data_IF_560624587812
#
_entry.id   IF_560624587812
#
_cell.length_a   1.000
_cell.length_b   1.000
_cell.length_c   1.000
_cell.angle_alpha   90.00
_cell.angle_beta   90.00
_cell.angle_gamma   90.00
#
_symmetry.space_group_name_H-M   'P 1'
#
loop_
_entity.id
_entity.type
_entity.pdbx_description
1 polymer ?
#
# COMPACT_ATOMS: atom_id res chain seq x y z
N UNK A 1 -24.90 -72.23 -10.63
CA UNK A 1 -24.20 -70.57 -11.05
C UNK A 1 -24.58 -69.35 -11.03
N UNK A 2 -24.22 -69.08 -9.41
CA UNK A 2 -24.48 -67.47 -9.06
C UNK A 2 -23.48 -66.53 -9.19
N UNK A 3 -24.12 -65.55 -10.73
CA UNK A 3 -23.11 -64.37 -11.20
C UNK A 3 -22.65 -63.33 -9.50
N UNK A 4 -21.81 -63.82 -9.56
CA UNK A 4 -21.29 -62.20 -8.52
C UNK A 4 -20.65 -60.87 -9.20
N UNK A 5 -21.43 -59.91 -8.55
CA UNK A 5 -21.04 -58.40 -9.12
C UNK A 5 -19.67 -58.29 -8.71
N UNK A 6 -19.16 -57.26 -9.98
CA UNK A 6 -17.65 -56.87 -10.07
C UNK A 6 -17.29 -56.05 -9.15
N UNK A 7 -16.37 -55.72 -8.78
CA UNK A 7 -15.98 -54.18 -7.91
C UNK A 7 -16.58 -52.61 -8.43
N UNK A 8 -17.05 -52.34 -7.51
CA UNK A 8 -17.68 -51.15 -7.89
C UNK A 8 -16.52 -49.76 -7.74
N UNK A 9 -16.35 -49.20 -9.11
CA UNK A 9 -15.04 -48.35 -8.99
C UNK A 9 -15.36 -46.87 -7.92
N UNK A 10 -14.16 -46.42 -7.36
CA UNK A 10 -14.41 -45.47 -6.59
C UNK A 10 -15.06 -44.21 -6.88
N UNK A 11 -15.94 -43.12 -6.46
CA UNK A 11 -16.25 -42.04 -6.77
C UNK A 11 -15.21 -41.37 -6.83
N UNK A 12 -15.34 -40.63 -8.19
CA UNK A 12 -14.40 -39.74 -8.56
C UNK A 12 -15.03 -38.22 -7.95
N UNK A 13 -13.66 -37.91 -7.43
CA UNK A 13 -13.56 -36.58 -6.88
C UNK A 13 -14.37 -35.80 -7.41
N UNK A 14 -15.09 -34.96 -6.40
CA UNK A 14 -15.57 -33.47 -7.19
C UNK A 14 -14.93 -32.63 -7.55
N UNK A 15 -14.97 -32.42 -8.86
CA UNK A 15 -14.23 -31.15 -9.79
C UNK A 15 -14.37 -29.91 -8.85
N UNK A 16 -13.25 -29.27 -8.61
CA UNK A 16 -13.68 -27.54 -8.45
C UNK A 16 -14.11 -27.35 -8.64
N UNK A 17 -15.26 -26.22 -8.94
CA UNK A 17 -16.06 -25.49 -9.62
C UNK A 17 -14.69 -24.48 -10.48
N UNK A 18 -14.79 -24.51 -11.30
CA UNK A 18 -14.29 -23.61 -12.35
C UNK A 18 -14.55 -22.50 -12.26
N UNK A 19 -13.67 -21.29 -11.13
CA UNK A 19 -13.80 -19.70 -10.98
C UNK A 19 -13.96 -19.12 -12.25
N UNK A 20 -14.59 -18.21 -12.71
CA UNK A 20 -14.78 -17.18 -13.40
C UNK A 20 -13.24 -16.77 -13.82
N UNK A 21 -13.38 -16.66 -15.16
CA UNK A 21 -11.72 -16.14 -15.54
C UNK A 21 -11.23 -15.48 -14.96
N UNK A 22 -12.37 -14.04 -14.83
CA UNK A 22 -11.51 -12.59 -14.28
C UNK A 22 -10.95 -12.99 -12.95
N UNK A 23 -11.71 -13.72 -11.60
CA UNK A 23 -11.73 -13.92 -10.68
C UNK A 23 -10.37 -14.71 -10.18
N UNK A 24 -9.95 -15.63 -11.27
CA UNK A 24 -8.57 -16.63 -11.26
C UNK A 24 -7.42 -15.73 -10.96
N UNK A 25 -7.44 -14.69 -11.85
CA UNK A 25 -6.06 -13.87 -12.44
C UNK A 25 -6.04 -12.40 -10.78
N UNK A 26 -6.91 -12.58 -10.46
CA UNK A 26 -7.90 -11.88 -9.33
C UNK A 26 -7.13 -12.10 -8.26
N UNK A 27 -7.42 -13.81 -7.69
CA UNK A 27 -7.02 -14.46 -6.85
C UNK A 27 -5.70 -14.97 -7.02
N UNK A 28 -4.50 -14.60 -7.43
CA UNK A 28 -3.57 -15.52 -8.07
C UNK A 28 -3.12 -14.04 -7.70
N UNK A 29 -3.10 -12.53 -7.93
CA UNK A 29 -2.32 -11.37 -7.02
C UNK A 29 -2.37 -11.28 -5.83
N UNK A 30 -3.59 -11.38 -5.42
CA UNK A 30 -3.89 -11.08 -4.38
C UNK A 30 -3.00 -12.59 -3.16
N UNK A 31 -3.25 -13.82 -3.53
CA UNK A 31 -2.16 -14.54 -3.02
C UNK A 31 -1.12 -14.21 -3.11
N UNK A 32 -0.36 -13.82 -4.33
CA UNK A 32 0.92 -13.33 -4.00
C UNK A 32 1.44 -12.08 -3.16
N UNK A 33 0.44 -10.91 -3.04
CA UNK A 33 0.44 -9.78 -2.59
C UNK A 33 0.53 -10.29 -0.83
N UNK A 34 -0.55 -11.05 -0.24
CA UNK A 34 -0.52 -11.76 0.43
C UNK A 34 0.84 -12.44 1.35
N UNK A 35 1.57 -13.54 0.40
CA UNK A 35 2.82 -14.33 0.60
C UNK A 35 3.74 -12.78 0.87
N UNK A 36 3.89 -12.06 -0.32
CA UNK A 36 4.52 -11.11 -0.40
C UNK A 36 5.21 -9.87 0.77
N UNK A 37 4.01 -9.58 1.21
CA UNK A 37 3.62 -9.05 3.06
C UNK A 37 4.59 -9.99 3.81
N UNK A 38 4.23 -11.00 4.17
CA UNK A 38 4.69 -12.39 5.47
C UNK A 38 6.14 -11.94 4.71
N UNK A 39 7.13 -12.18 3.36
CA UNK A 39 8.43 -12.49 3.71
C UNK A 39 8.85 -12.52 2.18
N UNK A 40 10.22 -12.00 1.75
CA UNK A 40 10.49 -11.70 0.62
C UNK A 40 10.33 -12.16 -0.48
N UNK A 41 10.68 -11.43 -1.52
CA UNK A 41 9.53 -12.06 -3.23
C UNK A 41 10.66 -13.78 -3.32
N UNK A 42 11.90 -13.46 -3.27
CA UNK A 42 12.91 -14.96 -4.10
C UNK A 42 12.53 -16.12 -2.93
N UNK A 43 11.61 -16.16 -1.75
CA UNK A 43 11.06 -17.04 -1.20
C UNK A 43 9.64 -17.28 -1.76
N UNK A 44 8.81 -16.37 -2.55
CA UNK A 44 7.74 -17.49 -3.43
C UNK A 44 7.67 -18.54 -4.30
N UNK A 45 7.14 -19.33 -3.87
CA UNK A 45 7.15 -19.93 -5.31
C UNK A 45 5.11 -20.21 -5.90
N UNK A 46 5.27 -20.23 -7.33
CA UNK A 46 4.33 -20.39 -8.13
C UNK A 46 3.09 -21.40 -7.44
N UNK A 47 3.70 -21.99 -6.84
CA UNK A 47 3.15 -23.66 -6.49
C UNK A 47 2.21 -23.06 -5.39
N UNK A 48 2.67 -22.54 -4.62
CA UNK A 48 2.14 -22.03 -3.17
C UNK A 48 1.30 -21.04 -3.58
N UNK A 49 1.14 -19.88 -4.40
CA UNK A 49 0.39 -18.81 -4.56
C UNK A 49 -0.49 -19.30 -5.59
N UNK A 50 -0.74 -20.42 -6.15
CA UNK A 50 -1.70 -21.29 -6.46
C UNK A 50 -2.85 -22.22 -5.85
N UNK A 51 -1.68 -22.37 -4.91
CA UNK A 51 -2.56 -23.36 -3.96
C UNK A 51 -3.33 -22.54 -2.63
N UNK A 52 -2.69 -21.50 -2.84
CA UNK A 52 -3.42 -20.11 -1.94
C UNK A 52 -4.77 -19.59 -2.20
N UNK A 53 -4.64 -19.54 -3.90
CA UNK A 53 -5.59 -18.56 -4.49
C UNK A 53 -6.80 -19.99 -4.36
N UNK A 54 -6.82 -21.17 -4.32
CA UNK A 54 -7.33 -21.92 -4.85
C UNK A 54 -7.14 -22.22 -6.67
N UNK A 55 -6.02 -22.20 -6.96
CA UNK A 55 -6.24 -22.14 -8.45
C UNK A 55 -5.06 -23.40 -9.28
N UNK A 56 -5.24 -24.00 -10.49
CA UNK A 56 -4.48 -24.51 -10.97
C UNK A 56 -2.93 -23.61 -10.99
N UNK A 57 -1.87 -24.31 -11.26
CA UNK A 57 -0.61 -23.87 -11.17
C UNK A 57 -0.65 -23.14 -12.84
N UNK A 58 -1.48 -24.06 -13.63
CA UNK A 58 -1.17 -23.83 -15.37
C UNK A 58 -1.94 -22.35 -15.46
N UNK A 59 -2.33 -21.36 -14.54
CA UNK A 59 -2.94 -20.62 -14.96
C UNK A 59 -2.08 -19.47 -14.36
N UNK A 60 -1.23 -19.76 -13.53
CA UNK A 60 0.00 -18.91 -13.40
C UNK A 60 0.80 -18.22 -14.79
N UNK A 61 1.22 -19.78 -15.45
CA UNK A 61 1.92 -19.19 -16.59
C UNK A 61 0.84 -18.83 -17.85
N UNK A 62 -0.28 -19.15 -18.12
CA UNK A 62 -1.35 -18.86 -18.66
C UNK A 62 -1.74 -17.10 -18.34
N UNK A 63 -1.93 -16.91 -17.25
CA UNK A 63 -2.13 -15.23 -17.08
C UNK A 63 -0.48 -14.31 -17.14
N UNK A 64 -0.03 -14.61 -16.17
CA UNK A 64 1.32 -13.70 -15.98
C UNK A 64 2.53 -14.62 -16.63
N UNK A 65 2.53 -15.72 -17.41
CA UNK A 65 3.88 -15.99 -18.75
C UNK A 65 5.15 -16.65 -17.34
N UNK A 66 5.27 -15.93 -16.01
CA UNK A 66 6.22 -16.72 -15.36
C UNK A 66 5.50 -15.86 -14.34
N UNK A 67 7.04 -16.56 -12.99
CA UNK A 67 6.74 -16.06 -12.02
C UNK A 67 7.00 -14.34 -12.10
N UNK A 68 7.99 -14.02 -12.64
CA UNK A 68 8.44 -12.75 -12.73
C UNK A 68 7.27 -11.67 -13.02
N UNK A 69 6.13 -12.11 -13.95
CA UNK A 69 5.44 -11.85 -14.42
C UNK A 69 4.01 -11.68 -13.61
N UNK A 70 4.17 -12.80 -13.06
CA UNK A 70 3.15 -12.43 -11.40
C UNK A 70 3.42 -11.41 -10.70
N UNK A 71 4.66 -11.48 -9.99
CA UNK A 71 5.18 -10.94 -9.03
C UNK A 71 5.14 -9.20 -9.72
N UNK A 72 5.34 -9.18 -10.79
CA UNK A 72 4.88 -7.20 -11.80
C UNK A 72 3.43 -7.31 -11.39
N UNK A 73 2.47 -8.36 -12.20
CA UNK A 73 1.02 -7.95 -11.76
C UNK A 73 0.84 -7.39 -10.36
N UNK A 74 1.52 -8.28 -9.44
CA UNK A 74 1.10 -7.80 -7.83
C UNK A 74 1.61 -6.59 -7.30
N UNK A 75 2.78 -6.40 -7.73
CA UNK A 75 3.22 -4.56 -7.56
C UNK A 75 2.96 -3.47 -8.19
N UNK A 76 2.03 -3.90 -9.15
CA UNK A 76 1.51 -2.69 -10.29
C UNK A 76 0.04 -2.85 -9.92
N UNK A 77 -0.32 -3.71 -9.36
CA UNK A 77 -1.85 -3.95 -8.42
C UNK A 77 -1.82 -3.05 -7.56
N UNK A 78 -0.90 -3.16 -6.51
CA UNK A 78 -0.39 -2.65 -5.16
C UNK A 78 -0.20 -1.11 -5.36
N UNK A 79 0.64 -1.15 -6.35
CA UNK A 79 0.79 0.52 -6.06
C UNK A 79 -0.57 1.20 -7.13
N UNK A 80 -0.95 0.70 -8.33
CA UNK A 80 -2.37 1.58 -8.08
C UNK A 80 -3.15 1.76 -7.33
N UNK A 81 -3.51 1.22 -6.32
CA UNK A 81 -3.33 0.92 -5.05
C UNK A 81 -3.75 2.14 -3.96
N UNK A 82 -2.21 2.16 -4.11
CA UNK A 82 -1.53 3.09 -3.20
C UNK A 82 -1.76 4.82 -3.98
N UNK A 83 -1.36 4.45 -5.64
CA UNK A 83 -1.58 6.21 -6.12
C UNK A 83 -3.16 6.17 -5.95
N UNK A 84 -4.19 5.57 -5.96
CA UNK A 84 -5.62 6.18 -5.87
C UNK A 84 -5.79 6.76 -4.58
N UNK A 85 -5.29 6.14 -3.35
CA UNK A 85 -5.36 6.99 -2.47
C UNK A 85 -4.58 8.11 -2.16
N UNK A 86 -3.32 8.52 -3.02
CA UNK A 86 -2.35 10.18 -2.97
C UNK A 86 -3.29 10.51 -3.19
N UNK A 87 -4.03 10.49 -4.97
CA UNK A 87 -4.36 10.97 -5.49
C UNK A 87 -6.09 11.69 -4.86
N UNK A 88 -6.79 10.23 -4.14
CA UNK A 88 -7.96 11.25 -3.73
C UNK A 88 -7.81 12.35 -2.59
N UNK A 89 -6.43 11.94 -1.61
CA UNK A 89 -6.46 12.77 -0.55
C UNK A 89 -5.87 14.44 -1.26
N UNK A 90 -5.42 14.37 -2.18
CA UNK A 90 -5.06 16.09 -2.34
C UNK A 90 -6.15 16.95 -3.30
N UNK A 91 -7.05 16.69 -2.71
CA UNK A 91 -7.95 17.89 -3.40
C UNK A 91 -7.76 19.17 -2.28
N UNK A 92 -7.77 20.27 -3.23
CA UNK A 92 -8.02 21.21 -2.32
C UNK A 92 -9.22 22.22 -2.02
N UNK A 93 -9.45 21.52 -0.97
CA UNK A 93 -11.20 22.00 -0.77
C UNK A 93 -10.74 22.69 0.77
N UNK A 94 -11.38 23.37 1.42
CA UNK A 94 -11.01 23.91 3.13
C UNK A 94 -10.12 24.84 2.96
N UNK A 95 -9.86 24.54 4.56
CA UNK A 95 -8.42 25.78 4.69
C UNK A 95 -6.90 25.57 4.14
N UNK A 96 -6.33 25.72 4.70
CA UNK A 96 -4.56 24.92 4.11
C UNK A 96 -4.24 24.43 5.41
N UNK A 97 -5.00 24.18 6.76
CA UNK A 97 -4.76 23.51 8.17
C UNK A 97 -5.54 22.02 7.38
N UNK A 98 -6.66 22.01 6.89
CA UNK A 98 -7.89 20.75 6.81
C UNK A 98 -7.25 20.08 5.33
N UNK A 99 -6.56 20.85 4.52
CA UNK A 99 -6.00 20.19 3.66
C UNK A 99 -4.49 19.40 3.77
N UNK A 100 -3.47 20.32 4.76
CA UNK A 100 -2.40 19.28 5.46
C UNK A 100 -2.99 18.12 6.09
N UNK A 101 -3.42 18.38 6.90
CA UNK A 101 -4.21 17.16 8.32
C UNK A 101 -4.69 16.12 6.59
N UNK A 102 -5.56 15.98 5.77
CA UNK A 102 -6.31 15.27 4.84
C UNK A 102 -4.71 14.42 4.25
N UNK A 103 -3.83 15.66 3.83
CA UNK A 103 -2.63 15.09 2.92
C UNK A 103 -2.05 14.37 3.24
N UNK A 104 -2.06 14.40 5.17
CA UNK A 104 -0.73 13.39 5.74
C UNK A 104 -1.21 12.62 6.34
N UNK A 105 -2.62 12.61 6.78
CA UNK A 105 -3.62 11.54 7.92
C UNK A 105 -3.88 10.29 6.79
N UNK A 106 -4.50 10.87 5.85
CA UNK A 106 -5.31 9.77 4.86
C UNK A 106 -4.65 8.48 4.53
N UNK A 107 -3.39 9.24 3.82
CA UNK A 107 -2.80 7.96 3.27
C UNK A 107 -2.15 7.00 4.63
N UNK A 108 -1.45 7.62 5.71
CA UNK A 108 -1.67 6.65 6.84
C UNK A 108 -2.37 5.77 7.41
N UNK A 109 -3.73 6.27 7.79
CA UNK A 109 -4.78 5.20 7.84
C UNK A 109 -5.11 4.23 6.36
N UNK A 110 -5.29 4.55 5.34
CA UNK A 110 -4.89 3.64 4.22
C UNK A 110 -4.37 2.81 3.88
N UNK A 111 -2.77 3.37 4.44
CA UNK A 111 -1.50 2.28 4.62
C UNK A 111 -2.09 1.37 6.05
N UNK A 112 -2.80 1.67 6.69
CA UNK A 112 -3.12 1.32 8.44
C UNK A 112 -3.75 0.01 7.76
N UNK A 113 -5.13 0.17 6.85
CA UNK A 113 -5.33 -0.61 6.02
C UNK A 113 -4.93 -2.05 5.61
N UNK A 114 -3.87 -1.45 4.75
CA UNK A 114 -3.21 -2.25 3.73
C UNK A 114 -1.58 -2.20 4.10
N UNK A 115 -1.34 -2.82 5.73
CA UNK A 115 0.40 -3.01 6.11
C UNK A 115 0.78 -3.57 5.49
N UNK A 116 0.23 -4.22 4.28
CA UNK A 116 1.52 -5.39 3.76
C UNK A 116 2.21 -4.62 2.40
N UNK A 117 0.88 -3.69 1.67
CA UNK A 117 1.79 -2.88 0.91
C UNK A 117 3.18 -2.50 0.54
N UNK A 118 3.05 -1.49 1.90
CA UNK A 118 4.43 -0.57 1.82
C UNK A 118 5.74 -1.87 2.30
N UNK A 119 5.66 -2.77 3.05
CA UNK A 119 6.95 -3.64 3.35
C UNK A 119 7.02 -4.05 1.23
N UNK A 120 6.11 -4.47 0.96
CA UNK A 120 5.95 -5.25 -0.46
C UNK A 120 6.27 -4.39 -1.12
N UNK A 121 5.84 -3.54 -1.78
CA UNK A 121 6.52 -2.23 -2.58
C UNK A 121 8.08 -2.07 -1.81
N UNK A 122 8.35 -1.45 -0.45
CA UNK A 122 9.84 -1.38 -0.57
C UNK A 122 10.97 -2.64 -0.73
N UNK A 123 10.41 -3.63 -0.21
CA UNK A 123 11.09 -4.76 -0.38
C UNK A 123 11.28 -4.91 -1.93
N UNK A 124 10.54 -4.76 -2.48
CA UNK A 124 10.96 -4.90 -4.24
C UNK A 124 11.41 -3.91 -4.94
N UNK A 125 11.43 -2.64 -4.09
CA UNK A 125 12.12 -1.64 -4.68
C UNK A 125 13.46 -1.76 -4.43
N UNK A 126 13.93 -2.14 -3.23
CA UNK A 126 15.02 -1.97 -2.53
C UNK A 126 16.03 -3.43 -2.93
N UNK A 127 15.12 -4.63 -3.48
CA UNK A 127 15.95 -5.57 -3.82
C UNK A 127 15.79 -6.21 -4.54
N UNK A 128 15.00 -5.27 -5.92
CA UNK A 128 15.10 -5.15 -7.49
C UNK A 128 15.27 -4.24 -8.00
N UNK A 129 16.56 -3.98 -8.57
CA UNK A 129 16.72 -2.79 -9.82
C UNK A 129 16.89 -2.93 -11.33
N UNK A 130 16.17 -2.31 -11.96
CA UNK A 130 15.59 -2.49 -13.23
C UNK A 130 14.83 -1.53 -14.03
N UNK A 131 14.75 -1.56 -15.14
CA UNK A 131 13.59 -0.21 -15.85
C UNK A 131 12.52 -0.14 -15.48
N UNK A 132 11.46 -1.25 -15.38
CA UNK A 132 10.12 -1.10 -14.44
C UNK A 132 10.37 -0.61 -13.42
N UNK A 133 11.22 -0.79 -12.36
CA UNK A 133 11.33 -0.55 -10.84
C UNK A 133 11.34 0.98 -11.05
N UNK A 134 12.23 1.80 -11.71
CA UNK A 134 12.73 3.01 -11.87
C UNK A 134 11.38 3.68 -12.48
N UNK A 135 10.62 2.86 -13.33
CA UNK A 135 9.12 3.39 -13.76
C UNK A 135 8.61 3.55 -12.95
N UNK A 136 7.80 2.67 -11.85
CA UNK A 136 7.37 2.76 -10.72
C UNK A 136 7.43 4.01 -9.64
N UNK A 137 8.77 4.15 -9.52
CA UNK A 137 9.57 5.04 -8.34
C UNK A 137 9.15 6.32 -9.20
N UNK A 138 9.56 6.89 -10.32
CA UNK A 138 9.53 7.41 -11.24
C UNK A 138 7.85 8.23 -11.17
N UNK A 139 6.74 7.15 -11.43
CA UNK A 139 5.45 7.47 -11.52
C UNK A 139 4.85 7.69 -9.93
N UNK A 140 5.08 7.00 -8.65
CA UNK A 140 4.74 7.22 -7.52
C UNK A 140 5.54 8.69 -7.18
N UNK A 141 6.70 8.86 -7.23
CA UNK A 141 7.05 10.63 -7.00
C UNK A 141 7.12 11.07 -7.67
N UNK A 142 6.74 11.62 -8.56
CA UNK A 142 6.38 12.34 -9.61
C UNK A 142 4.87 12.93 -9.25
N UNK A 143 3.70 12.14 -9.22
CA UNK A 143 2.33 12.62 -8.58
C UNK A 143 2.51 12.59 -7.57
N UNK A 144 2.56 12.44 -6.35
CA UNK A 144 3.00 12.95 -5.29
C UNK A 144 3.80 14.29 -5.26
N UNK A 145 4.64 14.45 -6.13
CA UNK A 145 5.87 16.14 -6.09
C UNK A 145 4.87 17.00 -6.28
N UNK A 146 4.26 16.54 -7.85
CA UNK A 146 2.95 17.30 -7.77
C UNK A 146 1.47 17.77 -7.22
N UNK A 147 1.04 16.53 -6.48
CA UNK A 147 0.09 17.12 -5.46
C UNK A 147 0.22 17.99 -4.47
N UNK A 148 1.36 17.62 -3.34
CA UNK A 148 1.74 17.90 -2.30
C UNK A 148 2.52 19.40 -2.34
N UNK A 149 3.12 19.37 -3.69
CA UNK A 149 4.29 20.92 -3.92
C UNK A 149 3.16 21.81 -3.99
N UNK A 150 2.33 21.33 -5.03
CA UNK A 150 0.95 22.75 -5.15
C UNK A 150 0.24 23.22 -3.77
N UNK A 151 0.19 22.07 -2.94
CA UNK A 151 -0.63 22.87 -1.48
C UNK A 151 0.58 23.55 -0.69
N UNK A 152 1.58 23.25 -1.07
CA UNK A 152 2.84 24.02 -0.25
C UNK A 152 2.98 25.10 -1.15
N UNK A 153 3.43 24.91 -2.40
CA UNK A 153 3.48 26.39 -2.90
C UNK A 153 2.26 27.42 -2.94
N UNK A 154 0.93 27.12 -2.70
CA UNK A 154 -0.59 27.86 -2.22
C UNK A 154 -0.13 28.52 -0.94
N UNK A 155 -0.13 28.02 0.00
CA UNK A 155 0.51 28.59 0.64
C UNK A 155 1.47 29.10 1.61
N UNK A 156 2.68 29.28 0.97
CA UNK A 156 3.58 29.73 0.89
C UNK A 156 3.17 31.23 0.34
N UNK A 157 2.65 31.29 -0.98
CA UNK A 157 2.64 32.35 -1.59
C UNK A 157 1.49 32.90 -0.90
N UNK A 158 0.26 32.37 0.08
CA UNK A 158 -0.83 32.98 1.06
C UNK A 158 -0.12 33.42 2.17
N UNK A 159 1.09 33.05 2.36
CA UNK A 159 1.42 33.79 3.86
C UNK A 159 1.00 32.82 5.13
N UNK A 160 0.18 31.88 4.84
CA UNK A 160 -0.03 30.71 5.94
C UNK A 160 1.50 29.90 5.93
N UNK A 161 1.84 29.84 5.00
CA UNK A 161 3.09 28.80 5.38
C UNK A 161 4.41 29.25 5.52
N UNK A 162 5.30 29.36 5.91
CA UNK A 162 6.73 29.47 5.70
C UNK A 162 6.84 28.86 4.70
N UNK A 163 8.26 29.70 4.70
CA UNK A 163 9.24 29.49 3.21
C UNK A 163 10.03 28.13 3.32
N UNK A 164 9.87 26.98 2.86
CA UNK A 164 10.03 26.30 2.89
C UNK A 164 9.91 24.73 1.57
N UNK A 165 11.03 23.89 1.41
CA UNK A 165 11.54 23.23 0.62
C UNK A 165 10.44 22.15 0.59
N UNK A 166 9.70 22.29 -0.83
CA UNK A 166 8.50 21.28 -1.22
C UNK A 166 8.98 20.12 -1.34
N UNK A 167 10.17 19.75 -1.72
CA UNK A 167 10.75 18.24 -1.84
C UNK A 167 11.00 17.51 -0.91
N UNK A 168 11.79 18.36 -0.09
CA UNK A 168 11.93 18.18 1.19
C UNK A 168 10.56 17.47 2.21
N UNK A 169 9.76 18.07 1.90
CA UNK A 169 8.52 17.99 2.85
C UNK A 169 8.04 16.59 2.11
N UNK A 170 7.65 16.38 0.38
CA UNK A 170 7.30 15.48 0.07
C UNK A 170 7.87 14.36 0.71
N UNK A 171 9.48 13.75 0.43
CA UNK A 171 10.35 12.64 0.75
C UNK A 171 9.99 12.77 2.82
N UNK A 172 9.81 13.46 3.39
CA UNK A 172 9.09 13.08 4.61
C UNK A 172 7.90 12.87 4.81
N UNK A 173 6.95 12.92 4.47
CA UNK A 173 5.63 12.54 4.40
C UNK A 173 5.57 11.23 4.23
N UNK A 174 6.23 10.84 2.89
CA UNK A 174 6.63 9.61 2.41
C UNK A 174 7.51 8.64 3.34
N UNK A 175 8.68 9.55 3.82
CA UNK A 175 9.44 8.43 4.43
C UNK A 175 8.39 7.98 6.12
N UNK A 176 8.03 9.11 6.74
CA UNK A 176 7.75 8.40 7.97
C UNK A 176 6.46 7.32 8.05
N UNK A 177 5.70 7.44 7.30
CA UNK A 177 4.40 6.12 7.21
C UNK A 177 5.04 4.98 6.54
N UNK A 178 5.87 5.06 5.81
CA UNK A 178 6.74 3.81 5.30
C UNK A 178 7.58 3.18 5.97
N UNK A 179 8.23 4.25 6.89
CA UNK A 179 8.79 3.72 7.69
C UNK A 179 8.66 2.95 8.65
N UNK A 180 7.10 3.56 9.64
CA UNK A 180 6.61 2.96 11.04
C UNK A 180 5.99 1.72 9.99
N UNK A 181 4.99 1.98 8.88
CA UNK A 181 4.85 0.28 8.47
C UNK A 181 5.91 -0.29 8.13
N UNK A 182 6.96 0.01 7.79
CA UNK A 182 8.02 -1.43 7.66
C UNK A 182 8.75 -1.87 9.00
N UNK A 183 8.69 -1.23 10.09
CA UNK A 183 9.19 -1.34 11.15
C UNK A 183 7.82 -2.16 12.50
N UNK A 184 7.13 -2.39 11.76
CA UNK A 184 5.82 -2.87 12.11
C UNK A 184 5.83 -4.49 12.98
N UNK A 185 6.42 -5.02 12.43
CA UNK A 185 6.90 -6.41 13.03
C UNK A 185 7.84 -6.23 14.35
N UNK A 186 8.77 -5.20 14.19
CA UNK A 186 10.03 -4.97 15.35
C UNK A 186 8.76 -4.15 16.23
N UNK A 187 8.31 -3.53 15.88
CA UNK A 187 7.30 -2.54 17.46
C UNK A 187 6.78 -3.11 18.06
N UNK A 188 5.83 -4.54 17.18
CA UNK A 188 5.17 -5.56 17.80
C UNK A 188 5.56 -6.02 18.80
N UNK A 189 6.72 -6.28 18.22
CA UNK A 189 7.98 -7.53 19.03
C UNK A 189 8.02 -6.81 20.67
N UNK A 190 8.80 -5.28 20.49
CA UNK A 190 9.25 -4.62 21.46
C UNK A 190 8.19 -3.92 21.89
N UNK A 191 6.90 -3.57 22.07
CA UNK A 191 5.95 -3.12 22.36
C UNK A 191 4.59 -3.30 22.57
N UNK A 192 4.71 -5.13 21.72
CA UNK A 192 3.20 -5.39 21.98
C UNK A 192 2.65 -5.47 20.30
N UNK A 193 1.78 -6.09 19.99
CA UNK A 193 0.66 -5.89 19.32
C UNK A 193 -0.46 -4.64 19.30
N UNK A 194 -0.49 -3.90 20.47
CA UNK A 194 -1.00 -3.06 20.37
C UNK A 194 -0.72 -1.31 20.07
N UNK A 195 0.60 -1.65 19.77
CA UNK A 195 1.25 -0.45 19.10
C UNK A 195 1.13 -0.14 17.98
N UNK A 196 0.82 -1.06 17.32
CA UNK A 196 0.64 -0.77 15.69
C UNK A 196 -0.91 -1.51 15.42
N UNK A 197 -2.34 -0.94 16.28
CA UNK A 197 -3.67 -1.46 16.01
C UNK A 197 -3.77 -0.52 15.55
N UNK A 198 -5.52 -0.18 14.97
CA UNK A 198 -5.99 0.73 14.09
C UNK A 198 -6.13 2.28 14.97
N UNK A 199 -6.36 1.63 16.23
CA UNK A 199 -6.29 3.22 17.12
C UNK A 199 -4.60 3.64 17.27
N UNK A 200 -3.46 2.95 16.98
CA UNK A 200 -2.16 3.25 17.51
C UNK A 200 -1.81 3.81 16.57
N UNK A 201 -2.55 3.45 14.71
CA UNK A 201 -2.34 4.05 13.78
C UNK A 201 -2.96 5.47 13.68
N UNK A 202 -4.04 5.17 14.05
CA UNK A 202 -5.58 7.09 14.30
C UNK A 202 -4.52 7.90 14.93
N UNK A 203 -3.83 7.32 16.39
CA UNK A 203 -2.88 8.46 16.61
C UNK A 203 -1.43 8.81 16.54
N UNK A 204 -1.28 7.77 15.52
CA UNK A 204 0.20 8.21 15.07
C UNK A 204 0.26 9.10 13.52
N UNK A 205 -1.14 8.95 13.12
CA UNK A 205 -1.41 9.57 11.72
C UNK A 205 -1.74 11.33 12.33
N UNK A 206 -2.49 11.23 13.25
CA UNK A 206 -2.83 12.63 14.04
C UNK A 206 -1.29 13.60 14.43
N UNK A 207 -0.25 12.49 15.10
CA UNK A 207 0.20 12.97 15.81
C UNK A 207 1.59 13.61 14.39
N UNK A 208 1.63 12.74 13.29
CA UNK A 208 2.60 13.21 12.34
C UNK A 208 1.87 15.03 11.51
N UNK A 209 0.48 14.51 11.59
CA UNK A 209 -0.16 15.76 10.84
C UNK A 209 -0.09 17.17 11.53
N UNK A 210 -0.42 17.13 13.49
CA UNK A 210 0.23 18.18 14.11
C UNK A 210 1.96 18.48 13.85
N UNK A 211 2.83 17.48 13.89
CA UNK A 211 4.08 17.85 13.55
C UNK A 211 4.39 18.59 12.16
N UNK A 212 3.83 17.78 11.35
CA UNK A 212 3.70 18.97 10.55
C UNK A 212 3.62 19.98 9.98
N UNK A 213 2.21 20.02 10.49
CA UNK A 213 1.44 21.62 10.97
C UNK A 213 2.28 22.20 11.29
N UNK A 214 2.33 22.52 12.61
CA UNK A 214 3.05 23.42 12.95
C UNK A 214 4.76 23.48 12.57
N UNK A 215 5.29 22.65 11.68
CA UNK A 215 6.36 22.52 11.15
C UNK A 215 6.42 23.50 9.89
N UNK A 216 5.06 23.53 9.25
CA UNK A 216 4.27 24.27 8.19
C UNK A 216 4.21 25.67 8.51
N UNK A 217 3.16 25.87 9.45
CA UNK A 217 2.83 27.42 9.50
C UNK A 217 3.76 28.56 9.78
N UNK A 218 3.28 29.49 9.55
CA UNK A 218 3.84 30.71 9.46
C UNK A 218 4.04 31.35 10.81
N UNK A 219 5.40 31.82 11.34
CA UNK A 219 4.77 32.58 12.78
C UNK A 219 4.05 33.46 13.31
N UNK A 220 3.16 33.14 13.73
CA UNK A 220 1.74 34.21 14.07
C UNK A 220 0.69 34.16 13.48
N UNK A 221 0.38 32.83 12.71
CA UNK A 221 -0.62 32.26 12.04
C UNK A 221 -1.58 31.35 12.51
N UNK A 222 -1.51 31.63 13.82
CA UNK A 222 -2.42 30.59 15.21
C UNK A 222 -2.95 31.47 16.26
N UNK A 223 -3.54 32.42 15.54
CA UNK A 223 -4.08 33.58 16.58
C UNK A 223 -5.53 34.11 15.60
N UNK A 224 -6.60 33.32 15.38
CA UNK A 224 -7.21 33.20 15.02
C UNK A 224 -8.82 33.00 15.28
N UNK A 225 -8.49 32.83 16.60
CA UNK A 225 -9.35 32.94 17.94
C UNK A 225 -10.20 33.78 18.57
N UNK A 226 -11.35 34.70 17.70
CA UNK A 226 -12.02 35.67 18.29
C UNK A 226 -11.88 35.87 19.54
N UNK A 227 -11.81 36.77 19.94
CA UNK A 227 -12.18 37.37 20.99
C UNK A 227 -13.35 38.63 20.23
N UNK A 228 -14.70 38.99 20.08
CA UNK A 228 -15.12 39.57 20.34
C UNK A 228 -16.80 39.20 20.60
#
# INVERSE_FOLDING_TARGET
MLNEPGPSSPPSSPRRGRRPEGDARRALIEAAQAILAARPAGKLTVREVAARAGCDVALVNYYFGSKDGLLAAALEDALAELRQVLETNTRREGTFEEQVRRMVREPILALGERRHLPRMIIGQILLERGPQTDRWIAALGMSQLEAVGGIVEDGIRSGAFRNVDARALVYSFSAIPAFFFLMAPVIERILGEEAVSAEAVESFADAVADLVLHGLLAPGADSGDGDD
#
